data_IF_670970925121
#
_entry.id   IF_670970925121
#
_cell.length_a   1.000
_cell.length_b   1.000
_cell.length_c   1.000
_cell.angle_alpha   90.00
_cell.angle_beta   90.00
_cell.angle_gamma   90.00
#
_symmetry.space_group_name_H-M   'P 1'
#
loop_
_entity.id
_entity.type
_entity.pdbx_description
1 polymer ?
#
# COMPACT_ATOMS: atom_id res chain seq x y z
N UNK A 1 1.34 -11.33 62.31
CA UNK A 1 -0.30 -11.11 62.09
C UNK A 1 0.14 -9.45 61.95
N UNK A 2 -0.50 -9.04 60.78
CA UNK A 2 -1.26 -9.32 59.13
C UNK A 2 -0.04 -8.88 58.28
N UNK A 3 0.06 -9.54 57.19
CA UNK A 3 0.41 -9.03 56.36
C UNK A 3 -0.73 -8.54 55.34
N UNK A 4 -0.80 -7.13 54.49
CA UNK A 4 -1.94 -6.29 54.09
C UNK A 4 -1.39 -5.78 52.86
N UNK A 5 -0.78 -6.80 51.84
CA UNK A 5 -0.89 -6.44 50.14
C UNK A 5 -0.79 -4.63 50.10
N UNK A 6 0.29 -5.16 48.85
CA UNK A 6 0.67 -4.40 47.39
C UNK A 6 -0.78 -3.86 47.05
N UNK A 7 -1.19 -2.77 46.96
CA UNK A 7 -1.85 -2.51 45.85
C UNK A 7 -1.15 -1.81 44.45
N UNK A 8 -1.00 -2.56 43.16
CA UNK A 8 -0.43 -1.28 42.44
C UNK A 8 -1.42 -0.31 41.67
N UNK A 9 -1.37 0.80 42.17
CA UNK A 9 -1.57 2.14 41.66
C UNK A 9 -2.57 1.88 40.47
N UNK A 10 -3.84 2.58 40.48
CA UNK A 10 -4.85 1.90 39.53
C UNK A 10 -4.40 3.53 38.27
N UNK A 11 -3.30 3.46 37.61
CA UNK A 11 -2.70 4.15 36.90
C UNK A 11 -2.47 3.66 35.60
N UNK A 12 -2.77 2.66 35.24
CA UNK A 12 -2.60 1.76 33.93
C UNK A 12 -4.40 2.49 33.01
N UNK A 13 -4.87 3.24 32.79
CA UNK A 13 -5.84 4.08 32.75
C UNK A 13 -5.69 4.04 31.08
N UNK A 14 -5.95 2.71 30.35
CA UNK A 14 -5.81 2.41 28.97
C UNK A 14 -4.70 3.09 27.89
N UNK A 15 -3.76 2.58 27.17
CA UNK A 15 -3.70 2.53 25.79
C UNK A 15 -4.07 1.85 24.83
N UNK A 16 -4.88 2.44 24.32
CA UNK A 16 -6.02 1.62 23.56
C UNK A 16 -5.44 0.92 22.27
N UNK A 17 -4.07 1.37 21.84
CA UNK A 17 -3.12 0.19 20.93
C UNK A 17 -2.55 -0.65 21.80
N UNK A 18 -1.77 -0.22 22.74
CA UNK A 18 -1.20 -1.57 23.47
C UNK A 18 -1.68 -2.69 23.71
N UNK A 19 -3.36 -2.20 24.69
CA UNK A 19 -4.19 -3.00 24.78
C UNK A 19 -4.56 -4.07 23.65
N UNK A 20 -4.65 -3.56 22.07
CA UNK A 20 -4.98 -4.04 21.18
C UNK A 20 -3.79 -4.62 20.87
N UNK A 21 -2.57 -4.34 21.25
CA UNK A 21 -1.52 -5.29 20.49
C UNK A 21 -1.21 -6.12 21.60
N UNK A 22 -1.68 -6.40 23.13
CA UNK A 22 -1.57 -7.47 23.92
C UNK A 22 -2.51 -8.34 24.01
N UNK A 23 -3.75 -7.83 23.34
CA UNK A 23 -4.83 -9.20 22.69
C UNK A 23 -3.90 -10.10 21.54
N UNK A 24 -3.83 -9.45 20.24
CA UNK A 24 -3.18 -10.08 19.43
C UNK A 24 -1.94 -11.11 19.88
N UNK A 25 -1.34 -10.35 20.68
CA UNK A 25 0.40 -11.06 21.14
C UNK A 25 -0.28 -12.17 22.07
N UNK A 26 -1.40 -12.24 22.53
CA UNK A 26 -1.74 -13.30 23.39
C UNK A 26 -2.76 -14.27 22.19
N UNK A 27 -2.85 -13.76 21.60
CA UNK A 27 -3.72 -14.77 20.29
C UNK A 27 -2.88 -15.64 19.40
N UNK A 28 -1.58 -15.17 18.97
CA UNK A 28 -0.37 -15.25 18.12
C UNK A 28 0.12 -16.41 19.34
N UNK A 29 0.17 -16.28 20.54
CA UNK A 29 1.31 -17.25 21.29
C UNK A 29 1.08 -18.27 21.90
N UNK A 30 1.59 -19.43 22.52
CA UNK A 30 0.92 -20.82 22.62
C UNK A 30 -0.25 -20.74 24.18
N UNK A 31 -1.07 -21.18 23.85
CA UNK A 31 -2.03 -21.21 24.68
C UNK A 31 -3.07 -20.39 24.54
N UNK A 32 -2.96 -19.74 22.64
CA UNK A 32 -4.08 -18.50 22.71
C UNK A 32 -4.93 -19.39 21.33
N UNK A 33 -4.79 -18.68 20.13
CA UNK A 33 -6.18 -19.02 19.80
C UNK A 33 -5.06 -19.77 18.32
N UNK A 34 -5.76 -21.31 18.20
CA UNK A 34 -5.47 -22.33 17.52
C UNK A 34 -5.20 -21.65 15.92
N UNK A 35 -6.04 -20.73 15.74
CA UNK A 35 -5.57 -20.49 13.72
C UNK A 35 -4.56 -19.16 13.68
N UNK A 36 -4.69 -18.42 14.93
CA UNK A 36 -3.54 -17.26 15.27
C UNK A 36 -1.81 -17.65 15.51
N UNK A 37 -1.62 -18.99 16.03
CA UNK A 37 -0.88 -19.22 16.60
C UNK A 37 0.08 -20.47 14.84
N UNK A 38 -0.85 -20.50 14.48
CA UNK A 38 -0.30 -21.29 12.94
C UNK A 38 0.44 -20.20 11.76
N UNK A 39 -0.46 -19.03 12.10
CA UNK A 39 -0.33 -17.33 10.89
C UNK A 39 1.61 -17.62 10.51
N UNK A 40 1.56 -17.25 9.74
CA UNK A 40 3.08 -16.49 9.28
C UNK A 40 3.00 -15.62 8.56
N UNK A 41 3.96 -14.48 8.46
CA UNK A 41 3.61 -13.85 7.50
C UNK A 41 3.24 -13.61 6.06
N UNK A 42 3.50 -14.60 5.57
CA UNK A 42 3.22 -15.03 3.62
C UNK A 42 1.52 -15.62 3.91
N UNK A 43 1.40 -16.32 4.85
CA UNK A 43 -0.02 -16.67 5.16
C UNK A 43 -1.21 -15.55 5.24
N UNK A 44 -0.18 -14.26 6.11
CA UNK A 44 -1.28 -13.44 6.05
C UNK A 44 -1.54 -11.90 4.95
N UNK A 45 -0.28 -12.30 3.89
CA UNK A 45 -0.31 -11.44 2.69
C UNK A 45 -1.36 -11.61 2.12
N UNK A 46 -2.66 -12.47 1.84
CA UNK A 46 -3.74 -12.47 1.50
C UNK A 46 -4.54 -11.13 2.34
N UNK A 47 -5.04 -11.55 3.41
CA UNK A 47 -5.75 -10.87 4.47
C UNK A 47 -5.40 -9.21 3.92
N UNK A 48 -3.93 -9.35 4.03
CA UNK A 48 -3.48 -7.80 4.26
C UNK A 48 -4.03 -6.95 3.08
N UNK A 49 -3.86 -7.97 1.72
CA UNK A 49 -4.75 -7.15 0.54
C UNK A 49 -5.78 -7.25 0.19
N UNK A 50 -7.03 -8.34 1.14
CA UNK A 50 -8.15 -8.41 1.22
C UNK A 50 -8.58 -6.73 1.94
N UNK A 51 -8.48 -6.63 3.11
CA UNK A 51 -8.47 -5.39 4.48
C UNK A 51 -8.03 -4.36 3.52
N UNK A 52 -6.75 -4.09 3.06
CA UNK A 52 -6.79 -2.96 2.07
C UNK A 52 -7.59 -2.54 1.13
N UNK A 53 -8.23 -3.32 0.38
CA UNK A 53 -9.39 -3.29 -1.12
C UNK A 53 -10.38 -3.01 0.30
N UNK A 54 -10.90 -3.05 1.06
CA UNK A 54 -11.94 -3.14 1.97
C UNK A 54 -12.07 -1.57 2.01
N UNK A 55 -11.18 -1.22 2.66
CA UNK A 55 -10.77 0.26 3.08
C UNK A 55 -10.65 1.18 1.89
N UNK A 56 -10.41 0.62 0.54
CA UNK A 56 -10.16 1.42 -0.29
C UNK A 56 -11.79 1.72 -0.89
N UNK A 57 -12.39 0.77 -0.59
CA UNK A 57 -14.19 0.57 -1.31
C UNK A 57 -14.92 1.72 -0.14
N UNK A 58 -14.39 1.36 1.20
CA UNK A 58 -15.30 2.22 2.18
C UNK A 58 -15.00 3.73 1.86
N UNK A 59 -13.52 4.18 1.32
CA UNK A 59 -13.43 5.60 0.85
C UNK A 59 -14.22 5.91 -0.25
N UNK A 60 -14.12 4.80 -1.29
CA UNK A 60 -14.39 5.42 -2.65
C UNK A 60 -15.89 5.67 -3.23
N UNK A 61 -16.55 4.48 -1.92
CA UNK A 61 -17.93 4.73 -1.80
C UNK A 61 -18.38 5.86 -0.24
N UNK A 62 -17.67 6.45 -0.35
CA UNK A 62 -17.88 7.16 0.90
C UNK A 62 -18.87 6.97 2.21
N UNK A 63 -18.41 5.78 2.75
CA UNK A 63 -19.38 5.02 3.63
C UNK A 63 -19.47 5.75 5.13
N UNK A 64 -20.14 5.76 5.71
CA UNK A 64 -20.26 6.06 7.31
C UNK A 64 -18.94 6.03 8.15
N UNK A 65 -18.62 7.18 8.72
CA UNK A 65 -17.24 7.19 9.46
C UNK A 65 -17.11 6.55 9.96
N UNK A 66 -17.84 5.46 10.93
CA UNK A 66 -17.83 4.40 11.62
C UNK A 66 -17.26 2.87 10.86
N UNK A 67 -17.90 3.03 9.42
CA UNK A 67 -17.82 1.99 8.53
C UNK A 67 -15.91 1.94 8.13
N UNK A 68 -15.42 3.40 7.63
CA UNK A 68 -14.46 3.54 7.40
C UNK A 68 -13.20 3.28 8.52
N UNK A 69 -13.87 3.55 9.55
CA UNK A 69 -13.19 3.48 11.32
C UNK A 69 -12.81 2.06 11.25
N UNK A 70 -13.74 0.92 11.09
CA UNK A 70 -13.57 -0.49 11.33
C UNK A 70 -12.54 -0.96 10.35
N UNK A 71 -12.85 -0.65 9.13
CA UNK A 71 -11.66 -0.77 7.91
C UNK A 71 -10.04 -0.40 8.62
N UNK A 72 -9.97 0.63 8.92
CA UNK A 72 -8.72 1.15 8.90
C UNK A 72 -8.80 0.33 10.27
N UNK A 73 -9.14 -0.11 11.26
CA UNK A 73 -8.98 -1.10 12.26
C UNK A 73 -7.99 -2.09 11.89
N UNK A 74 -9.13 -2.71 10.61
CA UNK A 74 -8.67 -4.34 10.17
C UNK A 74 -7.19 -4.36 9.46
N UNK A 75 -6.82 -3.22 9.21
CA UNK A 75 -5.58 -2.60 8.59
C UNK A 75 -4.26 -2.55 9.54
N UNK A 76 -5.28 -1.83 10.77
CA UNK A 76 -4.10 -1.57 11.69
C UNK A 76 -3.67 -3.43 12.48
N UNK A 77 -4.85 -3.93 12.59
CA UNK A 77 -4.60 -5.28 13.18
C UNK A 77 -3.74 -6.28 12.16
N UNK A 78 -3.78 -5.88 11.05
CA UNK A 78 -2.64 -6.51 10.16
C UNK A 78 -1.13 -6.54 10.78
N UNK A 79 -1.01 -5.14 11.03
CA UNK A 79 0.47 -4.50 11.61
C UNK A 79 0.64 -5.07 12.74
N UNK A 80 -0.64 -5.16 13.50
CA UNK A 80 -0.49 -5.84 14.62
C UNK A 80 0.03 -7.16 14.91
N UNK A 81 -0.36 -7.90 13.92
CA UNK A 81 -0.23 -9.10 13.85
C UNK A 81 1.40 -9.74 13.11
N UNK A 82 1.56 -8.86 12.34
CA UNK A 82 2.82 -8.88 11.56
C UNK A 82 3.87 -8.93 12.62
N UNK A 83 3.44 -8.09 13.23
CA UNK A 83 4.24 -7.21 14.70
C UNK A 83 4.76 -8.61 15.69
N UNK A 84 3.52 -9.11 16.38
CA UNK A 84 3.31 -10.46 16.83
C UNK A 84 3.94 -11.66 16.59
N UNK A 85 4.04 -11.79 15.19
CA UNK A 85 4.20 -13.22 15.14
C UNK A 85 5.85 -12.48 15.30
N UNK A 86 6.76 -11.58 14.57
CA UNK A 86 8.14 -11.02 14.46
C UNK A 86 8.40 -11.34 16.20
N UNK A 87 7.80 -11.02 17.27
CA UNK A 87 8.13 -10.85 18.26
C UNK A 87 8.33 -12.40 18.95
N UNK A 88 6.93 -13.96 18.47
CA UNK A 88 7.05 -15.20 18.63
C UNK A 88 7.85 -15.79 18.04
N UNK A 89 7.97 -15.30 16.76
CA UNK A 89 9.00 -16.20 16.07
C UNK A 89 10.89 -15.42 16.15
N UNK A 90 11.10 -14.78 17.38
CA UNK A 90 12.58 -14.11 17.55
C UNK A 90 12.83 -12.96 16.41
N UNK A 91 12.15 -12.77 15.51
CA UNK A 91 13.13 -12.51 14.26
C UNK A 91 13.57 -10.64 14.64
N UNK A 92 13.73 -10.41 16.14
CA UNK A 92 14.52 -9.39 16.42
C UNK A 92 13.77 -7.61 16.22
N UNK A 93 12.46 -8.34 16.23
CA UNK A 93 12.20 -6.72 16.79
C UNK A 93 10.37 -6.76 16.59
N UNK A 94 9.64 -6.10 17.53
CA UNK A 94 7.80 -6.13 17.52
C UNK A 94 7.44 -4.81 17.04
N UNK A 95 6.30 -4.39 17.67
CA UNK A 95 5.41 -3.19 17.77
C UNK A 95 6.27 -1.97 18.03
N UNK A 96 6.84 -1.80 19.13
CA UNK A 96 7.37 -0.81 19.59
C UNK A 96 8.39 0.25 18.75
N UNK A 97 9.60 -1.21 18.05
CA UNK A 97 10.26 -0.95 17.24
C UNK A 97 10.03 -0.35 15.74
N UNK A 98 8.90 -1.07 15.02
CA UNK A 98 8.79 -0.98 14.24
C UNK A 98 7.84 0.89 14.32
N UNK A 99 6.85 0.86 15.36
CA UNK A 99 6.89 2.54 15.71
C UNK A 99 7.63 3.31 15.70
N UNK A 100 8.97 3.24 16.21
CA UNK A 100 10.30 3.99 16.49
C UNK A 100 10.69 4.15 15.30
N UNK A 101 11.01 3.69 14.37
CA UNK A 101 11.54 3.11 13.07
C UNK A 101 10.31 4.04 12.22
N UNK A 102 9.15 3.68 11.91
CA UNK A 102 8.26 4.42 11.81
C UNK A 102 8.63 5.98 12.03
N UNK A 103 8.29 7.05 12.86
CA UNK A 103 8.84 8.06 13.88
C UNK A 103 9.88 8.51 13.39
N UNK A 104 11.24 7.88 13.38
CA UNK A 104 12.18 8.74 12.84
C UNK A 104 11.97 8.90 11.28
N UNK A 105 11.71 8.11 10.31
CA UNK A 105 11.88 8.23 8.94
C UNK A 105 10.82 9.28 8.78
N UNK A 106 9.89 9.39 9.57
CA UNK A 106 8.71 10.30 9.36
C UNK A 106 9.26 12.06 9.84
N UNK A 107 10.06 11.81 10.85
CA UNK A 107 10.89 13.09 11.19
C UNK A 107 11.47 13.65 10.16
N UNK A 108 12.74 12.68 9.68
CA UNK A 108 13.85 12.61 8.59
C UNK A 108 12.94 13.02 7.13
N UNK A 109 12.25 12.75 7.05
CA UNK A 109 11.24 12.94 5.74
C UNK A 109 10.83 14.44 5.58
N UNK A 110 10.15 15.00 6.99
CA UNK A 110 9.64 16.10 6.78
C UNK A 110 10.36 17.20 7.42
N UNK A 111 11.32 18.05 7.26
CA UNK A 111 12.75 18.98 7.64
C UNK A 111 11.95 20.17 7.45
N UNK A 112 11.04 20.26 6.85
CA UNK A 112 9.91 21.52 6.91
C UNK A 112 8.83 21.56 8.03
N UNK A 113 8.65 20.47 8.30
CA UNK A 113 7.39 20.45 9.64
C UNK A 113 8.32 20.35 10.99
N UNK A 114 9.58 19.25 11.07
CA UNK A 114 10.09 19.10 12.30
C UNK A 114 11.80 20.07 12.25
N UNK A 115 12.13 20.78 11.20
CA UNK A 115 13.56 21.09 11.36
C UNK A 115 13.15 22.83 10.93
N UNK A 116 14.63 23.08 10.15
CA UNK A 116 14.40 24.81 10.04
C UNK A 116 14.09 25.25 8.72
N UNK A 117 13.17 24.28 7.45
CA UNK A 117 13.39 24.70 6.75
C UNK A 117 12.16 25.70 6.32
N UNK A 118 11.28 26.06 7.44
CA UNK A 118 10.09 26.80 7.03
C UNK A 118 9.01 26.47 5.99
N UNK A 119 8.27 27.12 5.52
CA UNK A 119 7.08 26.74 4.37
C UNK A 119 7.43 26.56 3.23
N UNK A 120 7.12 25.49 2.53
CA UNK A 120 7.54 24.96 0.95
C UNK A 120 6.07 24.69 0.44
N UNK A 121 6.25 25.08 -0.98
CA UNK A 121 5.11 24.63 -1.35
C UNK A 121 4.76 23.50 -2.03
N UNK A 122 3.66 23.08 -2.62
CA UNK A 122 3.74 21.33 -2.48
C UNK A 122 4.14 20.96 -3.55
N UNK A 123 4.77 21.35 -4.97
CA UNK A 123 5.90 21.13 -5.89
C UNK A 123 7.45 21.35 -4.97
N UNK A 124 7.63 21.93 -4.26
CA UNK A 124 8.75 21.86 -3.43
C UNK A 124 8.97 20.79 -2.13
N UNK A 125 7.66 20.79 -1.90
CA UNK A 125 8.08 19.23 -0.78
C UNK A 125 7.53 17.75 -1.82
N UNK A 126 7.03 17.94 -2.82
CA UNK A 126 6.96 16.73 -3.76
C UNK A 126 8.45 16.43 -4.37
N UNK A 127 9.08 17.21 -4.74
CA UNK A 127 10.52 16.67 -4.61
C UNK A 127 11.13 16.77 -3.86
N UNK A 128 11.37 17.44 -2.92
CA UNK A 128 12.34 17.39 -1.68
C UNK A 128 12.33 15.76 -1.08
N UNK A 129 10.75 15.62 -0.81
CA UNK A 129 10.42 14.02 0.00
C UNK A 129 10.57 12.67 -1.00
N UNK A 130 10.92 13.12 -2.52
CA UNK A 130 11.56 11.79 -3.39
C UNK A 130 12.73 11.91 -3.02
N UNK A 131 13.30 13.28 -3.06
CA UNK A 131 15.04 13.01 -2.73
C UNK A 131 15.49 12.42 -1.40
N UNK A 132 14.56 12.69 -0.56
CA UNK A 132 15.02 12.12 1.00
C UNK A 132 14.66 10.39 0.63
N UNK A 133 13.57 10.20 0.08
CA UNK A 133 13.45 9.20 -0.27
C UNK A 133 14.66 8.43 -0.97
N UNK A 134 14.97 8.83 -1.72
CA UNK A 134 16.00 8.36 -2.61
C UNK A 134 17.78 8.28 -2.13
N UNK A 135 17.68 9.09 -1.07
CA UNK A 135 19.07 9.11 -0.28
C UNK A 135 19.28 8.30 0.62
N UNK A 136 18.06 7.96 1.37
CA UNK A 136 17.49 6.92 2.44
C UNK A 136 17.76 5.52 1.77
N UNK A 137 17.00 4.99 0.51
CA UNK A 137 17.20 3.88 0.04
C UNK A 137 18.56 3.52 -0.94
N UNK A 138 19.20 4.68 -1.06
CA UNK A 138 20.46 4.33 -2.19
C UNK A 138 21.36 3.77 -0.78
N UNK A 139 21.51 4.93 0.28
CA UNK A 139 22.87 4.23 1.36
C UNK A 139 22.11 3.42 2.02
N UNK A 140 21.07 1.85 2.04
CA UNK A 140 21.00 1.11 2.43
C UNK A 140 21.50 0.03 1.77
N UNK A 141 20.43 -0.17 0.47
CA UNK A 141 20.71 -0.83 -0.84
C UNK A 141 22.05 -1.02 -1.64
N UNK A 142 23.34 0.00 -1.80
CA UNK A 142 23.89 0.16 -3.15
C UNK A 142 23.10 0.04 -4.21
N UNK A 143 22.70 1.56 -4.90
CA UNK A 143 21.78 1.21 -5.45
C UNK A 143 22.15 0.27 -7.11
N UNK A 144 21.11 -0.37 -7.27
CA UNK A 144 22.12 -1.29 -8.66
C UNK A 144 20.44 -0.54 -9.84
N UNK A 145 19.82 0.49 -9.90
CA UNK A 145 18.94 0.36 -10.81
C UNK A 145 17.97 1.69 -10.66
N UNK A 146 17.27 2.12 -11.61
CA UNK A 146 16.05 2.78 -11.58
C UNK A 146 14.74 2.14 -10.73
N UNK A 147 14.71 0.72 -11.38
CA UNK A 147 13.64 0.23 -11.12
C UNK A 147 13.54 -0.60 -9.68
N UNK A 148 14.87 -0.02 -9.16
CA UNK A 148 15.10 -1.15 -7.56
C UNK A 148 14.35 -0.90 -6.66
N UNK A 149 13.63 -1.96 -5.89
CA UNK A 149 12.70 -1.94 -4.73
C UNK A 149 11.69 -1.74 -5.44
N UNK A 150 10.64 -1.97 -6.48
CA UNK A 150 9.63 -1.86 -6.74
C UNK A 150 9.64 -3.11 -6.42
N UNK A 151 7.75 -3.45 -5.56
CA UNK A 151 7.44 -5.34 -4.96
C UNK A 151 7.02 -6.03 -6.21
N UNK A 152 7.96 -6.91 -6.12
CA UNK A 152 7.06 -7.87 -7.32
C UNK A 152 5.64 -8.33 -7.22
N UNK A 153 5.04 -8.35 -5.56
CA UNK A 153 3.59 -8.71 -4.67
C UNK A 153 2.76 -7.42 -5.03
N UNK A 154 2.99 -6.58 -5.71
CA UNK A 154 1.88 -5.57 -6.35
C UNK A 154 1.33 -5.76 -7.04
N UNK A 155 -0.30 -5.22 -7.22
CA UNK A 155 -1.23 -5.36 -8.27
C UNK A 155 -0.58 -5.24 -9.81
N UNK A 156 -0.90 -5.78 -10.70
CA UNK A 156 -0.04 -5.71 -11.91
C UNK A 156 0.02 -4.51 -12.15
N UNK A 157 -0.89 -4.11 -12.30
CA UNK A 157 -1.44 -1.78 -12.67
C UNK A 157 -0.80 -1.18 -12.04
N UNK A 158 -0.85 -1.38 -10.42
CA UNK A 158 -0.31 -0.74 -9.86
C UNK A 158 1.07 -0.39 -9.81
N UNK A 159 1.89 -1.79 -9.99
CA UNK A 159 2.99 -1.64 -10.23
C UNK A 159 4.01 -1.28 -11.97
N UNK A 160 2.75 -1.27 -12.88
CA UNK A 160 2.75 -0.72 -14.24
C UNK A 160 3.43 0.84 -13.66
N UNK A 161 2.34 1.05 -13.19
CA UNK A 161 2.38 2.89 -13.23
C UNK A 161 3.35 3.30 -12.27
N UNK A 162 3.90 2.46 -11.20
CA UNK A 162 5.05 2.52 -10.27
C UNK A 162 6.65 2.46 -11.43
N UNK A 163 6.59 1.74 -12.05
CA UNK A 163 7.58 1.51 -13.06
C UNK A 163 7.99 2.71 -14.00
N UNK A 164 6.39 2.91 -14.69
CA UNK A 164 6.49 4.08 -15.52
C UNK A 164 6.65 5.37 -14.83
N UNK A 165 6.22 5.69 -13.49
CA UNK A 165 6.59 6.59 -12.79
C UNK A 165 8.44 6.84 -12.29
N UNK A 166 8.93 5.32 -12.16
CA UNK A 166 10.20 5.14 -12.53
C UNK A 166 11.32 5.42 -13.16
N UNK A 167 10.90 4.99 -13.95
CA UNK A 167 11.17 5.32 -16.03
C UNK A 167 11.33 6.67 -16.41
N UNK A 168 10.13 7.28 -15.87
CA UNK A 168 9.72 9.18 -16.10
C UNK A 168 11.27 10.14 -15.59
N UNK A 169 11.39 9.61 -14.32
CA UNK A 169 12.30 10.18 -13.17
C UNK A 169 13.49 9.78 -13.59
N UNK A 170 13.90 8.81 -14.17
CA UNK A 170 15.30 8.35 -14.65
C UNK A 170 15.33 9.26 -16.03
N UNK A 171 14.12 9.71 -16.40
CA UNK A 171 14.24 10.38 -18.29
C UNK A 171 14.68 9.10 -18.93
N UNK A 172 14.50 7.76 -18.73
CA UNK A 172 14.37 6.72 -19.47
C UNK A 172 13.03 6.68 -20.41
N UNK A 173 11.63 7.39 -20.18
CA UNK A 173 10.70 7.33 -20.95
C UNK A 173 10.06 9.18 -20.67
N UNK A 174 9.32 9.15 -22.23
CA UNK A 174 8.87 10.39 -22.03
C UNK A 174 7.58 10.42 -22.12
N UNK A 175 6.57 11.68 -21.19
CA UNK A 175 5.37 11.89 -21.36
C UNK A 175 4.39 11.53 -22.51
N UNK A 176 5.36 11.61 -23.36
CA UNK A 176 4.59 11.80 -25.33
C UNK A 176 4.52 10.47 -25.78
N UNK A 177 5.61 9.21 -24.93
CA UNK A 177 5.29 7.72 -25.18
C UNK A 177 3.99 6.88 -25.14
N UNK A 178 3.02 7.57 -24.63
CA UNK A 178 1.80 7.22 -24.92
C UNK A 178 1.07 7.89 -25.58
N UNK A 179 1.61 8.86 -26.59
CA UNK A 179 0.37 9.62 -27.43
C UNK A 179 0.01 8.84 -28.83
N UNK A 180 -1.00 8.92 -29.53
CA UNK A 180 -1.43 8.02 -30.60
C UNK A 180 -0.76 8.54 -31.72
N UNK A 181 0.37 7.65 -32.23
CA UNK A 181 1.41 7.45 -33.19
C UNK A 181 0.78 7.05 -34.33
N UNK A 182 1.51 7.09 -35.44
CA UNK A 182 0.77 5.78 -36.86
C UNK A 182 1.53 4.39 -36.11
N UNK A 183 2.31 3.91 -35.09
CA UNK A 183 2.42 2.55 -34.40
C UNK A 183 1.64 2.15 -33.39
N UNK A 184 0.40 3.10 -33.43
CA UNK A 184 -0.08 2.96 -32.11
C UNK A 184 -0.22 1.36 -31.47
N UNK A 185 0.38 0.97 -30.41
CA UNK A 185 -0.12 -0.25 -30.13
C UNK A 185 -1.63 -0.97 -29.62
N UNK A 186 -2.46 0.75 -29.22
CA UNK A 186 -3.42 0.45 -29.26
C UNK A 186 -4.49 0.55 -30.45
N UNK A 187 -3.77 0.48 -31.64
CA UNK A 187 -4.29 0.48 -33.34
C UNK A 187 -3.98 -0.96 -33.49
N UNK A 188 -2.30 -1.96 -33.35
CA UNK A 188 -2.20 -2.93 -33.63
C UNK A 188 -2.88 -4.18 -33.40
N UNK A 189 -3.83 -3.89 -31.62
CA UNK A 189 -4.07 -4.90 -30.87
C UNK A 189 -5.60 -6.02 -31.11
N UNK A 190 -5.68 -5.44 -32.10
CA UNK A 190 -7.62 -6.37 -32.47
C UNK A 190 -7.17 -6.90 -34.04
N UNK A 191 -6.92 -7.72 -33.83
CA UNK A 191 -6.68 -9.27 -34.62
C UNK A 191 -6.40 -10.37 -34.33
N UNK A 192 -7.01 -11.64 -35.15
CA UNK A 192 -7.11 -12.97 -34.48
C UNK A 192 -5.54 -13.40 -35.00
N UNK A 193 -4.60 -13.26 -33.93
CA UNK A 193 -3.29 -13.72 -33.69
C UNK A 193 -3.71 -14.85 -32.87
N UNK A 194 -2.35 -15.80 -32.75
CA UNK A 194 -2.00 -16.82 -31.97
C UNK A 194 -2.37 -15.90 -30.55
N UNK A 195 -2.50 -16.37 -29.76
CA UNK A 195 -2.90 -16.46 -28.26
C UNK A 195 -1.55 -15.39 -27.53
N UNK A 196 -0.43 -15.97 -27.51
CA UNK A 196 0.94 -15.56 -26.76
C UNK A 196 1.23 -13.84 -28.00
N UNK A 197 0.35 -14.18 -29.02
CA UNK A 197 1.02 -12.52 -29.64
C UNK A 197 0.03 -11.33 -29.09
N UNK A 198 -1.56 -11.92 -29.13
CA UNK A 198 -2.51 -11.29 -28.49
C UNK A 198 -2.44 -10.66 -27.16
N UNK A 199 -2.03 -11.83 -26.37
CA UNK A 199 -1.37 -11.14 -24.51
C UNK A 199 -0.30 -10.37 -24.84
N UNK A 200 0.50 -10.20 -25.76
CA UNK A 200 2.14 -8.83 -26.06
C UNK A 200 1.09 -7.69 -26.48
N UNK A 201 0.55 -7.58 -27.56
CA UNK A 201 -0.20 -6.81 -27.43
C UNK A 201 -1.22 -5.94 -26.65
N UNK A 202 -1.89 -6.78 -26.15
CA UNK A 202 -2.70 -6.18 -24.73
C UNK A 202 -2.50 -5.83 -23.51
N UNK A 203 -0.59 -6.13 -23.24
CA UNK A 203 -0.19 -5.62 -22.42
C UNK A 203 0.48 -4.61 -22.64
N UNK A 204 1.13 -4.41 -23.61
CA UNK A 204 1.80 -3.23 -24.15
C UNK A 204 0.51 -1.90 -24.46
N UNK A 205 -0.91 -2.46 -24.86
CA UNK A 205 -1.68 -1.53 -25.02
C UNK A 205 -2.58 -1.01 -23.68
N UNK A 206 -2.11 -1.83 -22.24
CA UNK A 206 -2.28 -1.15 -21.37
C UNK A 206 -1.04 -0.27 -20.60
N UNK A 207 0.08 -1.05 -21.13
CA UNK A 207 1.13 0.21 -20.55
C UNK A 207 0.85 1.20 -21.47
N UNK A 208 0.85 1.88 -22.70
CA UNK A 208 0.34 2.82 -23.19
C UNK A 208 -0.57 3.82 -22.63
N UNK A 209 -1.89 2.79 -22.15
CA UNK A 209 -2.86 3.54 -21.15
C UNK A 209 -2.17 3.92 -19.59
N UNK A 210 -1.49 3.55 -19.43
CA UNK A 210 -0.54 3.91 -17.83
C UNK A 210 0.34 5.04 -17.96
N UNK A 211 0.82 5.17 -19.54
CA UNK A 211 1.66 6.14 -19.78
C UNK A 211 1.32 7.51 -19.87
N UNK A 212 -0.14 7.21 -19.99
CA UNK A 212 -0.97 8.21 -20.86
C UNK A 212 -1.78 8.87 -19.06
N UNK A 213 -2.30 7.96 -18.56
CA UNK A 213 -3.01 7.97 -17.16
C UNK A 213 -1.71 8.81 -16.66
N UNK A 214 -0.50 8.56 -16.48
CA UNK A 214 0.82 9.21 -15.45
C UNK A 214 0.88 10.33 -16.07
N UNK A 215 0.80 11.30 -17.68
CA UNK A 215 0.76 12.10 -17.84
C UNK A 215 -0.48 12.98 -17.64
N UNK A 216 -1.53 12.58 -17.74
CA UNK A 216 -2.44 13.68 -17.00
C UNK A 216 -2.31 13.52 -15.51
N UNK A 217 -2.01 12.81 -14.83
CA UNK A 217 -1.82 12.72 -13.45
C UNK A 217 -2.58 11.73 -12.62
N UNK A 218 -2.84 11.14 -13.43
CA UNK A 218 -4.93 10.29 -13.33
C UNK A 218 -3.94 9.00 -12.22
N UNK A 219 -4.64 8.36 -11.86
CA UNK A 219 -4.16 7.01 -11.45
C UNK A 219 -4.83 6.07 -11.82
N UNK A 220 -4.11 5.34 -12.93
CA UNK A 220 -4.88 3.86 -13.46
C UNK A 220 -5.57 2.87 -12.83
N UNK A 221 -4.74 2.68 -11.61
CA UNK A 221 -5.78 1.87 -10.69
C UNK A 221 -6.91 2.06 -10.42
N UNK A 222 -6.98 2.73 -9.62
CA UNK A 222 -8.31 3.72 -9.39
C UNK A 222 -9.29 3.88 -10.71
N UNK A 223 -8.58 4.70 -11.37
CA UNK A 223 -9.21 4.43 -12.79
C UNK A 223 -9.70 3.54 -13.42
N UNK A 224 -9.60 2.24 -13.47
CA UNK A 224 -9.69 0.82 -14.00
C UNK A 224 -10.75 0.55 -12.69
N UNK A 225 -10.59 0.55 -11.83
CA UNK A 225 -11.73 0.35 -10.32
C UNK A 225 -13.23 1.08 -10.06
N UNK A 226 -12.75 1.89 -10.73
CA UNK A 226 -14.39 3.42 -11.12
C UNK A 226 -15.04 2.71 -12.46
N UNK A 227 -13.91 2.42 -13.40
CA UNK A 227 -14.73 1.97 -14.85
C UNK A 227 -15.13 0.35 -14.41
N UNK A 228 -14.76 -0.41 -13.83
CA UNK A 228 -15.20 -1.71 -13.78
C UNK A 228 -16.58 -1.56 -12.70
N UNK A 229 -16.65 -1.22 -11.59
CA UNK A 229 -17.84 -0.87 -10.82
C UNK A 229 -18.68 0.08 -11.80
N UNK A 230 -18.91 1.09 -12.88
CA UNK A 230 -19.79 1.66 -13.33
C UNK A 230 -20.62 0.51 -14.33
N UNK A 231 -19.26 -0.24 -14.87
CA UNK A 231 -19.51 -1.58 -15.96
C UNK A 231 -20.82 -2.35 -15.51
N UNK A 232 -20.17 -3.01 -14.27
CA UNK A 232 -20.98 -4.06 -13.17
C UNK A 232 -22.53 -3.45 -12.73
N UNK A 233 -22.30 -2.26 -12.18
CA UNK A 233 -23.57 -1.27 -12.10
C UNK A 233 -24.50 -1.71 -12.89
N UNK A 234 -24.14 -1.09 -14.51
CA UNK A 234 -24.77 -1.04 -15.87
C UNK A 234 -25.31 -2.38 -16.10
N UNK A 235 -24.31 -3.75 -15.75
CA UNK A 235 -25.26 -4.87 -16.84
C UNK A 235 -25.86 -4.93 -15.47
N UNK A 236 -26.05 -4.93 -14.08
CA UNK A 236 -26.69 -5.48 -13.02
C UNK A 236 -28.15 -4.93 -12.95
N UNK A 237 -28.20 -3.36 -13.18
CA UNK A 237 -29.18 -2.51 -13.45
C UNK A 237 -30.15 -2.65 -14.98
N UNK A 238 -29.68 -3.56 -15.98
CA UNK A 238 -30.02 -3.86 -17.29
C UNK A 238 -30.36 -5.43 -17.11
N UNK A 239 -30.14 -6.46 -15.95
CA UNK A 239 -30.81 -7.91 -15.72
C UNK A 239 -31.65 -7.67 -14.85
N UNK A 240 -32.23 -6.52 -14.30
CA UNK A 240 -33.17 -6.28 -12.99
C UNK A 240 -34.60 -5.43 -13.68
N UNK A 241 -34.22 -4.93 -15.30
CA UNK A 241 -34.94 -4.22 -16.09
C UNK A 241 -35.58 -4.90 -16.97
N UNK A 242 -35.92 -5.85 -16.80
CA UNK A 242 -36.50 -7.20 -17.90
C UNK A 242 -37.85 -7.94 -17.30
#
# INVERSE_FOLDING_TARGET
>A
MDAGADRPSQTLLSDPLRAAFDTVRRMVNEGGCAWHAVQTHESLTKYLVEETSELIDAIERELPADEVRGELGDVLYQVLFHAAIAERDGEGYDLDSVAAHLNEKLIARHPHVFGDRGYMTVEELHAEWERLKEDAAGEQRGSRGPLDGIPDGMPALARAAKVVERLKRAKLVHPTAGERTPEDPLAAAIGPRETAMAEVGIGDAMIALVLRANAAGVDPERALRLATNRLSERVIANENGV
#
